data_IF_470653066351
#
_entry.id   IF_470653066351
#
_cell.length_a   1.000
_cell.length_b   1.000
_cell.length_c   1.000
_cell.angle_alpha   90.00
_cell.angle_beta   90.00
_cell.angle_gamma   90.00
#
_symmetry.space_group_name_H-M   'P 1'
#
loop_
_entity.id
_entity.type
_entity.pdbx_description
1 polymer ?
#
# COMPACT_ATOMS: atom_id res chain seq x y z
N UNK A 1 1.15 1.92 -12.10
CA UNK A 1 1.11 0.50 -12.38
C UNK A 1 2.73 -0.59 -11.53
N UNK A 2 2.03 -1.69 -11.40
CA UNK A 2 2.91 -2.25 -10.53
C UNK A 2 2.72 -3.96 -11.38
N UNK A 3 3.78 -5.17 -10.98
CA UNK A 3 3.81 -6.39 -11.41
C UNK A 3 3.21 -6.94 -10.19
N UNK A 4 2.83 -6.93 -9.00
CA UNK A 4 2.55 -7.89 -7.98
C UNK A 4 3.73 -8.62 -7.51
N UNK A 5 4.53 -8.28 -7.38
CA UNK A 5 5.92 -8.95 -6.53
C UNK A 5 5.94 -8.17 -5.14
N UNK A 6 6.10 -8.52 -4.61
CA UNK A 6 6.43 -7.32 -3.31
C UNK A 6 7.86 -7.64 -2.91
N UNK A 7 8.32 -6.12 -2.84
CA UNK A 7 9.92 -6.22 -2.75
C UNK A 7 9.80 -5.82 -0.74
N UNK A 8 9.29 -5.16 -0.20
CA UNK A 8 9.47 -5.22 0.98
C UNK A 8 8.27 -4.81 1.94
N UNK A 9 8.23 -4.98 3.42
CA UNK A 9 7.38 -5.24 3.70
C UNK A 9 7.35 -4.50 5.04
N UNK A 10 6.18 -3.41 5.04
CA UNK A 10 6.52 -2.17 6.21
C UNK A 10 5.79 -2.65 7.30
N UNK A 11 5.38 -1.79 8.18
CA UNK A 11 4.48 -2.11 9.78
C UNK A 11 4.11 -0.59 9.74
N UNK A 12 2.90 -0.36 10.06
CA UNK A 12 2.27 0.42 10.00
C UNK A 12 2.63 1.27 11.82
N UNK A 13 2.87 2.28 11.58
CA UNK A 13 3.73 3.74 13.08
C UNK A 13 2.78 3.99 13.37
N UNK A 14 1.86 4.47 12.64
CA UNK A 14 0.59 5.40 13.49
C UNK A 14 -0.51 5.51 12.25
N UNK A 15 -1.50 5.91 13.00
CA UNK A 15 -2.43 6.01 12.10
C UNK A 15 -3.37 7.48 12.44
N UNK A 16 -3.85 8.05 11.58
CA UNK A 16 -4.69 9.71 11.65
C UNK A 16 -5.69 9.54 11.36
N UNK A 17 -6.85 9.71 11.94
CA UNK A 17 -8.40 9.55 10.74
C UNK A 17 -8.67 10.86 11.22
N UNK A 18 -9.65 11.06 9.73
CA UNK A 18 -10.47 12.26 10.43
C UNK A 18 -11.89 11.90 8.96
N UNK A 19 -12.68 13.45 9.07
CA UNK A 19 -13.82 12.65 7.89
C UNK A 19 -13.75 12.13 6.96
N UNK A 20 -12.80 12.76 6.25
CA UNK A 20 -12.15 12.64 4.98
C UNK A 20 -11.16 11.43 4.15
N UNK A 21 -10.48 10.80 5.65
CA UNK A 21 -9.36 10.43 4.82
C UNK A 21 -9.12 9.48 6.27
N UNK A 22 -8.08 8.94 5.55
CA UNK A 22 -7.34 8.18 7.25
C UNK A 22 -5.58 8.08 6.28
N UNK A 23 -5.01 8.70 7.60
CA UNK A 23 -3.26 8.75 7.04
C UNK A 23 -3.21 7.66 7.59
N UNK A 24 -1.99 6.82 6.87
CA UNK A 24 -0.80 5.90 7.74
C UNK A 24 0.20 6.25 7.87
N UNK A 25 1.45 6.05 8.46
CA UNK A 25 2.97 6.18 8.65
C UNK A 25 3.25 5.02 8.39
N UNK A 26 4.24 4.52 7.32
CA UNK A 26 4.50 3.12 7.47
C UNK A 26 6.27 3.28 7.80
N UNK A 27 6.43 2.45 8.11
CA UNK A 27 7.80 2.09 9.10
C UNK A 27 8.62 1.03 7.95
N UNK A 28 9.78 1.09 7.18
CA UNK A 28 10.15 0.24 5.96
C UNK A 28 11.53 0.34 5.98
N UNK A 29 12.06 -0.47 5.28
CA UNK A 29 13.29 0.19 3.95
C UNK A 29 13.18 0.23 2.99
N UNK A 30 12.11 0.27 2.26
CA UNK A 30 11.62 0.60 0.95
C UNK A 30 12.44 2.31 0.64
N UNK A 31 13.70 1.91 -0.88
CA UNK A 31 13.78 3.13 -1.07
C UNK A 31 13.79 3.59 -2.45
N UNK A 32 14.56 4.45 -3.10
CA UNK A 32 14.11 5.47 -4.35
C UNK A 32 13.12 5.12 -4.86
N UNK A 33 11.91 6.08 -3.89
CA UNK A 33 10.84 6.08 -4.37
C UNK A 33 10.71 8.02 -3.54
N UNK A 34 10.04 8.60 -4.47
CA UNK A 34 9.83 10.22 -4.60
C UNK A 34 8.24 10.31 -3.88
N UNK A 35 8.30 11.46 -3.09
CA UNK A 35 6.55 12.18 -2.66
C UNK A 35 6.02 12.30 -3.70
N UNK A 36 5.07 11.65 -3.80
CA UNK A 36 4.21 12.01 -5.16
C UNK A 36 3.82 10.43 -5.62
N UNK A 37 4.81 9.68 -5.59
CA UNK A 37 4.75 8.37 -5.90
C UNK A 37 3.52 7.45 -6.00
N UNK A 38 3.60 6.20 -6.46
CA UNK A 38 2.24 5.32 -6.21
C UNK A 38 3.10 4.10 -5.63
N UNK A 39 2.64 3.74 -4.56
CA UNK A 39 3.12 2.10 -3.84
C UNK A 39 1.92 1.59 -3.91
N UNK A 40 2.61 0.21 -4.14
CA UNK A 40 1.43 -0.62 -3.81
C UNK A 40 1.91 -1.14 -2.27
N UNK A 41 0.64 -0.85 -1.37
CA UNK A 41 0.50 -1.16 -0.34
C UNK A 41 -0.56 -1.96 -0.13
N UNK A 42 0.27 -3.58 -0.03
CA UNK A 42 -1.16 -4.63 0.58
C UNK A 42 -1.99 -5.12 -0.65
N UNK A 43 -1.84 -4.95 -1.75
CA UNK A 43 -2.21 -4.78 -2.99
C UNK A 43 -3.10 -3.86 -3.68
N UNK A 44 -2.94 -2.63 -2.63
CA UNK A 44 -3.72 -1.17 -2.99
C UNK A 44 -2.46 0.24 -3.22
N UNK A 45 -2.96 0.28 -4.05
CA UNK A 45 -2.46 1.68 -4.58
C UNK A 45 -2.51 2.94 -4.10
N UNK A 46 -1.59 3.29 -3.02
CA UNK A 46 -1.67 4.53 -2.72
C UNK A 46 -0.16 5.67 -2.52
N UNK A 47 -0.93 7.00 -2.86
CA UNK A 47 0.53 8.26 -2.99
C UNK A 47 1.53 8.56 -1.34
N UNK A 48 2.29 7.97 -1.60
CA UNK A 48 3.41 8.79 -0.91
C UNK A 48 3.20 10.44 -0.55
N UNK A 49 2.70 11.18 0.29
CA UNK A 49 2.78 11.84 0.63
C UNK A 49 3.91 13.08 1.48
N UNK A 50 4.24 12.26 2.74
CA UNK A 50 5.76 12.50 3.01
C UNK A 50 6.42 11.59 3.53
N UNK A 51 7.87 11.86 3.49
CA UNK A 51 8.76 10.75 3.60
C UNK A 51 10.08 11.20 4.47
N UNK A 52 10.16 10.25 5.78
CA UNK A 52 11.23 10.62 6.35
C UNK A 52 12.23 9.19 6.18
N UNK A 53 13.22 9.57 7.13
CA UNK A 53 14.69 8.82 6.70
C UNK A 53 14.02 7.07 6.53
N UNK A 54 13.14 6.31 7.41
CA UNK A 54 12.43 4.98 7.40
C UNK A 54 11.48 4.69 7.56
N UNK A 55 10.58 5.90 7.55
CA UNK A 55 8.85 5.82 7.23
C UNK A 55 8.46 6.97 5.70
N UNK A 56 7.29 6.63 5.48
CA UNK A 56 6.61 7.24 4.87
C UNK A 56 5.09 7.85 4.83
N UNK A 57 4.42 8.52 4.78
CA UNK A 57 2.97 8.72 4.99
C UNK A 57 2.47 8.58 3.25
N UNK A 58 1.08 7.90 3.64
CA UNK A 58 0.03 7.61 2.72
C UNK A 58 -1.29 8.20 3.38
N UNK A 59 -1.99 9.04 2.31
CA UNK A 59 -3.37 8.97 2.48
C UNK A 59 -4.46 7.83 1.97
N UNK A 60 -5.20 7.68 2.84
CA UNK A 60 -6.60 6.93 1.99
C UNK A 60 -8.11 7.44 2.27
N UNK A 61 -7.98 7.38 0.80
CA UNK A 61 -9.81 8.15 0.68
C UNK A 61 -10.63 6.91 1.03
N UNK A 62 -11.80 8.17 1.69
CA UNK A 62 -13.20 7.04 2.14
C UNK A 62 -13.36 6.67 1.41
N UNK A 63 -13.67 6.48 -0.29
CA UNK A 63 -13.88 5.68 -1.20
C UNK A 63 -13.00 4.12 -1.35
N UNK A 64 -11.90 4.15 -1.16
CA UNK A 64 -11.06 2.94 -0.96
C UNK A 64 -11.06 2.82 0.36
N UNK A 65 -11.21 2.95 1.80
CA UNK A 65 -11.86 2.69 2.48
C UNK A 65 -12.91 1.91 2.72
N UNK A 66 -13.78 2.39 1.91
CA UNK A 66 -14.72 1.50 1.81
C UNK A 66 -14.86 0.12 0.65
N UNK A 67 -14.20 -0.10 -0.08
CA UNK A 67 -13.72 -1.03 -1.16
C UNK A 67 -12.76 -1.65 -0.97
N UNK A 68 -11.93 -1.73 0.16
CA UNK A 68 -10.79 -2.46 0.59
C UNK A 68 -10.67 -2.83 2.40
N UNK A 69 -9.47 -3.27 2.46
CA UNK A 69 -9.82 -4.07 4.06
C UNK A 69 -8.83 -2.68 5.07
N UNK A 70 -8.16 -1.76 4.12
CA UNK A 70 -7.30 -0.35 4.92
C UNK A 70 -8.20 0.14 6.16
N UNK A 71 -9.44 0.08 5.94
CA UNK A 71 -10.63 0.25 7.08
C UNK A 71 -10.06 -0.22 8.45
N UNK A 72 -9.46 -1.47 8.13
CA UNK A 72 -9.20 -2.31 9.52
C UNK A 72 -8.02 -2.23 9.79
N UNK A 73 -7.12 -1.74 9.12
CA UNK A 73 -5.48 -1.37 9.50
C UNK A 73 -5.42 -0.50 10.38
N UNK A 74 -4.83 -0.67 11.51
CA UNK A 74 -4.14 -0.25 13.04
C UNK A 74 -2.81 -0.27 12.67
N UNK A 75 -2.19 0.68 13.93
CA UNK A 75 -0.69 0.72 14.43
C UNK A 75 -0.36 -0.77 14.38
N UNK A 76 0.90 -1.48 14.36
CA UNK A 76 1.35 -2.85 14.49
C UNK A 76 1.46 -3.34 13.23
N UNK A 77 0.20 -3.20 12.36
CA UNK A 77 -0.19 -4.48 11.38
C UNK A 77 1.05 -3.59 10.40
N UNK A 78 1.22 -5.20 9.90
CA UNK A 78 2.53 -5.76 8.25
C UNK A 78 1.78 -5.47 6.94
N UNK A 79 2.17 -4.61 6.24
CA UNK A 79 2.30 -4.01 4.87
C UNK A 79 2.84 -4.50 4.35
N UNK A 80 2.74 -4.93 3.11
CA UNK A 80 3.55 -5.76 1.52
C UNK A 80 3.48 -4.28 0.71
N UNK A 81 4.78 -4.12 0.38
CA UNK A 81 5.39 -2.96 -0.22
C UNK A 81 5.70 -3.05 -1.68
N UNK A 82 5.29 -2.70 -2.71
CA UNK A 82 5.94 -2.63 -3.83
C UNK A 82 6.10 -1.23 -4.38
N UNK A 83 6.71 -0.84 -4.82
CA UNK A 83 7.27 0.34 -5.45
C UNK A 83 6.43 0.42 -6.93
N UNK A 84 5.98 1.71 -7.68
CA UNK A 84 5.62 1.84 -8.79
C UNK A 84 6.35 1.13 -10.33
N UNK A 85 6.34 0.78 -11.11
CA UNK A 85 7.16 0.46 -12.11
C UNK A 85 7.73 1.74 -12.63
N UNK A 86 9.33 1.61 -13.18
CA UNK A 86 9.66 3.16 -13.94
C UNK A 86 10.20 2.01 -15.20
N UNK A 87 10.78 3.11 -16.13
CA UNK A 87 10.61 3.03 -17.83
C UNK A 87 12.03 1.87 -17.58
N UNK A 88 12.06 1.04 -18.13
CA UNK A 88 13.49 -0.13 -18.17
C UNK A 88 13.18 -0.46 -16.89
N UNK A 89 12.74 -0.51 -15.84
CA UNK A 89 12.41 -1.96 -15.01
C UNK A 89 12.02 -3.34 -15.65
N UNK A 90 12.41 -4.41 -14.86
CA UNK A 90 12.03 -5.64 -15.05
C UNK A 90 10.88 -6.21 -14.73
N UNK A 91 10.08 -6.89 -15.52
CA UNK A 91 8.64 -6.90 -15.25
C UNK A 91 8.31 -9.26 -14.78
N UNK A 92 8.89 -9.24 -13.81
CA UNK A 92 8.73 -10.62 -13.54
C UNK A 92 7.39 -11.18 -12.92
N UNK A 93 6.71 -10.53 -12.85
CA UNK A 93 5.06 -10.66 -12.70
C UNK A 93 4.54 -10.44 -13.99
N UNK A 94 3.17 -9.47 -13.45
CA UNK A 94 1.70 -9.10 -14.05
C UNK A 94 1.68 -7.75 -14.39
N UNK A 95 1.43 -6.97 -14.89
CA UNK A 95 0.64 -5.78 -14.86
C UNK A 95 -0.30 -5.49 -14.22
N UNK A 96 -0.09 -4.89 -12.92
CA UNK A 96 -1.26 -4.97 -11.67
C UNK A 96 -1.51 -3.14 -11.51
N UNK A 97 -2.64 -2.77 -11.35
CA UNK A 97 -2.45 -0.91 -11.28
C UNK A 97 -2.75 -0.49 -9.81
N UNK A 98 -3.40 -2.24 -8.58
CA UNK A 98 -3.53 -1.62 -7.44
C UNK A 98 -5.02 -1.04 -6.91
N UNK A 99 -6.09 -1.02 -7.85
CA UNK A 99 -7.07 -0.29 -8.01
C UNK A 99 -8.08 -1.52 -7.58
N UNK A 100 -8.57 -1.48 -6.04
CA UNK A 100 -9.43 -2.71 -5.45
C UNK A 100 -10.88 -2.39 -5.96
N UNK A 101 -11.41 -3.22 -6.36
CA UNK A 101 -13.05 -3.29 -6.73
C UNK A 101 -14.18 -3.62 -5.50
N UNK A 102 -13.56 -4.83 -4.83
CA UNK A 102 -14.11 -5.28 -3.68
C UNK A 102 -13.33 -6.11 -2.39
N UNK A 103 -13.97 -6.78 -1.79
CA UNK A 103 -13.30 -7.51 -1.17
C UNK A 103 -13.88 -8.88 -0.68
N UNK A 104 -13.62 -9.88 -0.70
CA UNK A 104 -13.67 -10.97 -0.26
C UNK A 104 -13.58 -11.85 1.30
N UNK A 105 -14.08 -12.74 1.40
CA UNK A 105 -13.91 -13.60 2.62
C UNK A 105 -13.29 -14.73 2.22
N UNK A 106 -12.10 -15.36 2.65
CA UNK A 106 -11.57 -16.67 2.32
C UNK A 106 -12.43 -17.74 3.34
N UNK A 107 -13.45 -18.34 2.78
CA UNK A 107 -13.88 -19.71 3.15
C UNK A 107 -13.31 -21.04 3.45
N UNK A 108 -12.20 -21.24 2.65
CA UNK A 108 -12.01 -22.54 2.37
C UNK A 108 -10.90 -22.91 1.59
N UNK A 109 -10.20 -23.46 1.65
CA UNK A 109 -8.65 -23.70 1.46
C UNK A 109 -8.99 -25.22 0.96
N UNK A 110 -9.09 -26.27 0.07
CA UNK A 110 -8.80 -27.54 0.05
C UNK A 110 -7.12 -27.57 -0.80
N UNK A 111 -6.29 -28.78 -0.44
CA UNK A 111 -5.80 -28.91 -0.83
C UNK A 111 -5.72 -30.58 -1.50
#
# INVERSE_FOLDING_TARGET
MFTGIVQSQGRISNVRESNKFKSIEIESNLKNFDIGSSICCSGICLTATKKKKNKFTADISNETLEKTNSKYWKKGNKINLEKSLKIGDEVSGHFVFGHVDSTGELKEIKK
#
